data_IF_017367773521
#
_entry.id   IF_017367773521
#
_cell.length_a   1.000
_cell.length_b   1.000
_cell.length_c   1.000
_cell.angle_alpha   90.00
_cell.angle_beta   90.00
_cell.angle_gamma   90.00
#
_symmetry.space_group_name_H-M   'P 1'
#
loop_
_entity.id
_entity.type
_entity.pdbx_description
1 polymer ?
#
# COMPACT_ATOMS: atom_id res chain seq x y z
N UNK A 1 3.31 -16.12 -6.69
CA UNK A 1 3.15 -15.26 -5.75
C UNK A 1 3.45 -15.99 -4.15
N UNK A 2 4.44 -15.68 -3.32
CA UNK A 2 4.62 -16.56 -2.32
C UNK A 2 4.93 -15.27 -1.09
N UNK A 3 4.43 -16.08 0.14
CA UNK A 3 4.75 -15.27 1.63
C UNK A 3 6.07 -14.75 1.43
N UNK A 4 6.34 -13.40 1.95
CA UNK A 4 7.32 -12.73 2.04
C UNK A 4 7.67 -12.77 3.66
N UNK A 5 9.03 -12.82 3.68
CA UNK A 5 9.91 -13.03 5.45
C UNK A 5 9.87 -11.37 5.71
N UNK A 6 10.07 -11.27 7.14
CA UNK A 6 10.68 -9.86 7.48
C UNK A 6 12.17 -9.87 7.26
N UNK A 7 12.57 -10.90 7.39
CA UNK A 7 14.43 -10.61 6.80
C UNK A 7 14.10 -10.68 5.24
N UNK A 8 13.22 -10.04 3.90
CA UNK A 8 13.36 -9.55 2.68
C UNK A 8 12.71 -8.50 2.50
N UNK A 9 12.28 -7.78 4.07
CA UNK A 9 11.20 -6.57 3.73
C UNK A 9 12.67 -5.39 3.82
N UNK A 10 12.21 -4.43 3.58
CA UNK A 10 13.22 -3.13 3.71
C UNK A 10 12.35 -2.35 4.70
N UNK A 11 12.62 -2.08 5.54
CA UNK A 11 11.21 -1.18 6.41
C UNK A 11 12.13 0.12 6.28
N UNK A 12 11.39 1.53 5.51
CA UNK A 12 11.52 2.42 5.04
C UNK A 12 11.22 3.43 6.01
N UNK A 13 10.30 3.29 7.09
CA UNK A 13 9.45 4.41 8.07
C UNK A 13 9.00 3.23 8.76
N UNK A 14 8.58 3.64 10.36
CA UNK A 14 7.79 2.81 11.09
C UNK A 14 8.76 1.45 11.51
N UNK A 15 7.94 0.95 12.08
CA UNK A 15 8.40 -0.75 12.60
C UNK A 15 7.02 -1.87 12.05
N UNK A 16 8.04 -2.84 11.99
CA UNK A 16 7.08 -3.61 11.65
C UNK A 16 7.69 -5.21 12.58
N UNK A 17 6.81 -5.25 13.46
CA UNK A 17 7.46 -6.36 14.57
C UNK A 17 7.13 -8.02 14.02
N UNK A 18 7.57 -9.32 14.76
CA UNK A 18 6.58 -10.14 14.39
C UNK A 18 6.06 -10.56 15.48
N UNK A 19 4.79 -11.34 14.63
CA UNK A 19 3.58 -11.71 15.38
C UNK A 19 3.49 -12.97 15.87
N UNK A 20 2.32 -13.63 16.11
CA UNK A 20 2.15 -15.23 16.08
C UNK A 20 1.72 -15.90 14.69
N UNK A 21 2.17 -17.15 14.56
CA UNK A 21 1.66 -18.10 13.35
C UNK A 21 2.53 -17.11 11.88
N UNK A 22 4.14 -16.99 12.76
CA UNK A 22 4.76 -15.87 11.57
C UNK A 22 4.20 -14.53 10.62
N UNK A 23 2.81 -14.10 11.12
CA UNK A 23 2.06 -12.78 11.35
C UNK A 23 3.32 -11.81 11.45
N UNK A 24 3.12 -10.65 10.75
CA UNK A 24 3.60 -9.17 11.03
C UNK A 24 3.00 -8.12 11.87
N UNK A 25 3.31 -7.78 12.46
CA UNK A 25 2.61 -6.66 13.27
C UNK A 25 2.65 -5.24 13.12
N UNK A 26 2.15 -4.31 12.98
CA UNK A 26 2.58 -2.93 12.93
C UNK A 26 1.16 -2.36 14.15
N UNK A 27 2.18 -1.56 14.97
CA UNK A 27 1.93 -0.81 16.32
C UNK A 27 1.51 0.60 16.17
N UNK A 28 2.82 1.15 15.42
CA UNK A 28 2.79 2.98 14.84
C UNK A 28 2.18 3.07 13.74
N UNK A 29 2.08 4.59 13.92
CA UNK A 29 0.81 5.68 13.60
C UNK A 29 1.65 5.29 11.88
N UNK A 30 2.46 4.84 11.46
CA UNK A 30 3.28 5.08 10.04
C UNK A 30 4.10 4.11 10.10
N UNK A 31 3.89 3.18 8.86
CA UNK A 31 4.15 2.11 8.35
C UNK A 31 5.14 2.08 7.15
N UNK A 32 5.67 1.87 6.40
CA UNK A 32 6.31 2.00 5.05
C UNK A 32 7.43 0.17 5.00
N UNK A 33 7.17 -0.25 3.96
CA UNK A 33 8.10 -1.15 3.18
C UNK A 33 8.00 -1.60 2.32
N UNK A 34 9.38 -2.11 1.81
CA UNK A 34 9.86 -2.33 -0.04
C UNK A 34 10.18 -4.15 0.61
N UNK A 35 10.19 -4.72 -0.36
CA UNK A 35 10.94 -6.03 -1.04
C UNK A 35 12.39 -5.61 -2.30
N UNK A 36 13.10 -5.39 -1.65
CA UNK A 36 14.08 -5.05 -2.91
C UNK A 36 14.40 -6.07 -3.43
N UNK A 37 14.85 -5.75 -4.69
CA UNK A 37 15.21 -6.58 -5.78
C UNK A 37 14.22 -7.24 -6.64
N UNK A 38 12.38 -6.82 -6.50
CA UNK A 38 11.49 -7.09 -7.33
C UNK A 38 11.50 -5.56 -8.26
N UNK A 39 10.71 -6.32 -8.84
CA UNK A 39 10.61 -5.22 -10.15
C UNK A 39 9.13 -5.27 -10.44
N UNK A 40 8.16 -5.69 -9.89
CA UNK A 40 6.99 -6.63 -9.93
C UNK A 40 5.75 -5.23 -10.29
N UNK A 41 4.86 -5.92 -10.74
CA UNK A 41 3.50 -5.57 -11.37
C UNK A 41 2.15 -6.44 -10.12
N UNK A 42 2.32 -7.52 -9.61
CA UNK A 42 1.80 -8.26 -8.34
C UNK A 42 2.39 -8.24 -7.48
N UNK A 43 0.83 -7.73 -6.19
CA UNK A 43 1.08 -7.93 -4.97
C UNK A 43 0.21 -8.17 -4.46
N UNK A 44 0.33 -8.82 -3.05
CA UNK A 44 -0.90 -9.12 -2.47
C UNK A 44 -0.62 -8.99 -0.92
N UNK A 45 -1.95 -8.66 0.05
CA UNK A 45 -1.80 -8.29 1.68
C UNK A 45 -2.76 -8.87 2.12
N UNK A 46 -2.47 -9.69 2.88
CA UNK A 46 -3.47 -10.36 4.19
C UNK A 46 -3.27 -9.95 5.24
N UNK A 47 -4.75 -9.04 5.87
CA UNK A 47 -4.27 -8.51 7.23
C UNK A 47 -5.67 -8.51 7.61
N UNK A 48 -5.41 -8.30 9.42
CA UNK A 48 -6.41 -7.87 9.80
C UNK A 48 -6.35 -7.02 11.05
N UNK A 49 -7.71 -5.98 10.69
CA UNK A 49 -7.33 -4.66 11.44
C UNK A 49 -7.37 -4.99 13.19
N UNK A 50 -6.77 -4.27 13.79
CA UNK A 50 -6.80 -4.52 15.34
C UNK A 50 -7.65 -3.27 16.13
N UNK A 51 -7.59 -1.99 15.50
CA UNK A 51 -8.16 -1.08 15.62
C UNK A 51 -6.81 0.26 15.43
N UNK A 52 -7.57 1.30 15.71
CA UNK A 52 -6.44 2.33 15.61
C UNK A 52 -4.76 2.58 16.51
N UNK A 53 -4.24 3.24 15.83
CA UNK A 53 -2.99 2.83 16.51
C UNK A 53 -3.11 4.81 17.86
N UNK A 54 -2.24 3.77 19.03
CA UNK A 54 -2.28 4.66 20.18
C UNK A 54 -2.30 6.18 19.84
N UNK A 55 -0.98 6.46 19.16
CA UNK A 55 -1.34 7.90 18.69
C UNK A 55 -1.83 7.79 16.84
N UNK A 56 -2.37 8.87 16.89
CA UNK A 56 -2.77 9.06 15.51
C UNK A 56 -1.82 10.27 14.96
N UNK A 57 -1.41 10.04 13.55
CA UNK A 57 -0.27 11.32 13.30
C UNK A 57 -1.20 12.06 11.54
N UNK A 58 -1.28 13.37 11.74
CA UNK A 58 -1.84 13.58 10.24
C UNK A 58 -1.02 13.25 9.34
N UNK A 59 -1.60 12.68 8.15
CA UNK A 59 -0.42 12.66 6.43
C UNK A 59 0.20 14.41 6.55
N UNK A 60 1.00 14.39 5.55
CA UNK A 60 1.12 15.68 5.04
C UNK A 60 0.81 16.63 4.48
N UNK A 61 -0.68 16.10 4.05
CA UNK A 61 -1.99 17.21 3.79
C UNK A 61 -2.92 17.52 4.90
N UNK A 62 -2.57 17.31 6.00
CA UNK A 62 -3.22 17.58 7.10
C UNK A 62 -4.68 16.71 7.19
N UNK A 63 -4.61 15.64 6.89
CA UNK A 63 -5.81 14.34 6.71
C UNK A 63 -4.98 13.81 8.52
N UNK A 64 -5.72 13.34 9.18
CA UNK A 64 -5.89 12.14 9.47
C UNK A 64 -6.58 11.19 9.18
N UNK A 65 -6.02 10.48 8.47
CA UNK A 65 -6.44 9.17 7.69
C UNK A 65 -6.24 7.95 8.44
N UNK A 66 -7.19 6.68 8.64
CA UNK A 66 -6.33 5.36 8.70
C UNK A 66 -6.23 4.65 7.52
N UNK A 67 -5.03 4.10 7.23
CA UNK A 67 -5.61 3.58 5.65
C UNK A 67 -4.15 2.58 5.45
N UNK A 68 -4.68 1.29 4.75
CA UNK A 68 -3.59 0.14 4.76
C UNK A 68 -3.81 -0.33 2.95
N UNK A 69 -2.69 -0.45 2.40
CA UNK A 69 -2.20 -0.39 1.11
C UNK A 69 -1.30 -0.83 0.64
N UNK A 70 -0.64 -1.27 -0.79
CA UNK A 70 0.34 -1.69 -1.36
C UNK A 70 0.91 -0.87 -2.22
N UNK A 71 2.35 -0.85 -2.44
CA UNK A 71 3.41 0.15 -2.86
C UNK A 71 2.96 -0.42 -3.90
N UNK A 72 3.16 -0.12 -5.20
CA UNK A 72 4.06 -1.17 -6.82
C UNK A 72 4.81 0.07 -7.27
N UNK A 73 5.99 -0.26 -8.18
CA UNK A 73 6.83 0.10 -9.45
C UNK A 73 7.34 1.34 -8.16
N UNK A 74 7.73 1.04 -6.92
CA UNK A 74 7.88 1.90 -5.49
C UNK A 74 9.53 2.01 -6.05
N UNK A 75 10.30 3.25 -6.92
CA UNK A 75 11.42 3.62 -6.90
C UNK A 75 11.96 3.72 -5.51
N UNK A 76 11.00 5.32 -4.81
CA UNK A 76 11.72 5.40 -3.44
C UNK A 76 10.41 5.80 -2.77
N UNK A 77 10.37 6.93 -1.67
CA UNK A 77 9.15 7.69 -1.44
C UNK A 77 8.35 8.55 -2.12
N UNK A 78 9.01 8.90 -3.00
CA UNK A 78 8.73 10.21 -4.33
C UNK A 78 8.24 9.68 -5.37
N UNK A 79 8.39 8.47 -5.87
CA UNK A 79 8.25 7.92 -7.07
C UNK A 79 7.25 6.76 -6.79
N UNK A 80 6.21 6.23 -6.89
CA UNK A 80 5.63 5.42 -7.07
C UNK A 80 4.15 4.72 -6.79
N UNK A 81 3.69 3.95 -7.06
CA UNK A 81 2.17 3.70 -7.35
C UNK A 81 1.51 3.00 -6.08
N UNK A 82 0.43 3.53 -5.55
CA UNK A 82 -0.24 3.27 -4.27
C UNK A 82 -1.43 2.85 -4.53
N UNK A 83 -1.83 1.45 -4.04
CA UNK A 83 -3.54 0.74 -3.72
C UNK A 83 -3.63 0.69 -2.50
N UNK A 84 -4.57 1.72 -1.92
CA UNK A 84 -4.70 2.18 -0.77
C UNK A 84 -6.01 1.52 -0.37
N UNK A 85 -6.31 0.95 0.60
CA UNK A 85 -7.92 0.64 1.30
C UNK A 85 -7.70 1.63 2.50
N UNK A 86 -8.86 2.70 2.36
CA UNK A 86 -9.21 3.71 2.99
C UNK A 86 -10.04 3.00 4.30
N UNK A 87 -10.03 3.31 5.59
CA UNK A 87 -10.96 3.15 6.50
C UNK A 87 -11.61 4.21 6.98
N UNK A 88 -10.94 5.36 7.17
CA UNK A 88 -11.60 6.50 7.91
C UNK A 88 -10.58 7.66 7.37
N UNK A 89 -11.58 9.05 7.55
CA UNK A 89 -12.70 9.14 7.68
C UNK A 89 -13.55 8.74 6.22
N UNK A 90 -13.28 8.67 4.92
CA UNK A 90 -14.04 7.95 3.73
C UNK A 90 -13.32 6.55 3.52
N UNK A 91 -13.76 5.59 3.52
CA UNK A 91 -13.44 4.22 3.44
C UNK A 91 -13.63 4.21 1.53
N UNK A 92 -12.41 3.38 1.32
CA UNK A 92 -13.20 2.64 -0.11
C UNK A 92 -11.70 2.39 -0.53
N UNK A 93 -11.40 1.76 -1.94
CA UNK A 93 -10.22 2.13 -2.77
C UNK A 93 -10.06 3.02 -3.42
N UNK A 94 -8.75 3.56 -3.35
CA UNK A 94 -8.27 4.70 -4.41
C UNK A 94 -6.70 4.20 -4.59
N UNK A 95 -6.87 4.64 -5.81
CA UNK A 95 -5.45 4.52 -6.41
C UNK A 95 -4.43 6.00 -6.83
N UNK A 96 -3.85 5.88 -6.04
CA UNK A 96 -2.65 7.19 -6.47
C UNK A 96 -1.38 6.58 -7.24
N UNK A 97 -1.01 7.73 -7.66
CA UNK A 97 0.53 7.85 -8.00
C UNK A 97 1.32 8.52 -7.73
N UNK A 98 2.62 8.66 -7.27
CA UNK A 98 2.99 10.38 -7.02
C UNK A 98 4.03 9.77 -8.08
N UNK A 99 5.10 11.00 -8.42
CA UNK A 99 5.72 11.13 -9.19
C UNK A 99 6.90 12.59 -8.95
N UNK A 100 8.00 12.59 -8.74
CA UNK A 100 8.61 14.09 -8.42
C UNK A 100 10.08 13.59 -8.85
N UNK A 101 10.64 13.91 -10.07
CA UNK A 101 11.47 13.71 -10.94
C UNK A 101 12.90 14.54 -10.18
N UNK A 102 14.23 13.34 -10.10
CA UNK A 102 14.86 14.07 -8.71
C UNK A 102 15.28 13.98 -7.52
N UNK A 103 13.89 13.84 -7.45
CA UNK A 103 13.60 14.25 -5.66
C UNK A 103 13.25 12.55 -4.64
N UNK A 104 13.48 11.83 -4.01
CA UNK A 104 13.90 10.09 -3.59
C UNK A 104 13.29 10.02 -2.11
N UNK A 105 13.15 11.12 -1.59
CA UNK A 105 13.45 11.49 0.00
C UNK A 105 12.28 11.46 0.63
N UNK A 106 10.98 11.59 1.41
CA UNK A 106 10.03 12.34 2.13
C UNK A 106 10.30 13.44 2.27
N UNK A 107 11.34 13.94 2.80
CA UNK A 107 11.97 15.29 3.00
C UNK A 107 11.79 16.40 1.87
N UNK A 108 12.38 15.58 0.41
CA UNK A 108 12.52 16.40 -0.96
C UNK A 108 11.39 16.61 -1.18
N UNK A 109 10.12 16.39 -1.12
CA UNK A 109 9.11 15.47 -1.77
C UNK A 109 7.92 16.21 -1.06
N UNK A 110 7.84 15.82 -0.02
CA UNK A 110 6.68 15.92 0.99
C UNK A 110 5.43 15.50 0.53
N UNK A 111 4.35 16.08 0.71
CA UNK A 111 3.01 16.03 0.22
C UNK A 111 2.46 16.51 -1.75
N UNK A 112 4.15 16.79 -2.45
CA UNK A 112 3.56 17.08 -3.61
C UNK A 112 3.69 15.88 -4.59
N UNK A 113 3.47 16.08 -5.66
CA UNK A 113 3.66 15.35 -6.91
C UNK A 113 2.30 13.72 -7.02
N UNK A 114 1.20 14.28 -5.94
CA UNK A 114 0.35 12.82 -6.19
C UNK A 114 -0.70 13.02 -7.02
N UNK A 115 -0.69 12.44 -8.01
CA UNK A 115 -1.95 12.34 -8.81
C UNK A 115 -3.38 11.30 -8.63
N UNK A 116 -4.45 11.34 -8.54
CA UNK A 116 -5.38 9.86 -8.21
C UNK A 116 -5.92 9.65 -9.95
N UNK A 117 -5.42 8.15 -10.04
CA UNK A 117 -5.85 7.56 -11.50
C UNK A 117 -7.30 7.15 -11.29
N UNK A 118 -7.71 7.85 -12.46
CA UNK A 118 -9.54 7.33 -12.38
C UNK A 118 -9.73 5.84 -12.83
N UNK A 119 -10.83 4.95 -12.35
CA UNK A 119 -11.24 3.88 -12.98
C UNK A 119 -11.53 3.82 -13.71
N UNK A 120 -11.66 2.66 -14.92
CA UNK A 120 -12.45 2.37 -15.78
C UNK A 120 -13.89 1.59 -15.26
N UNK A 121 -13.59 0.99 -13.78
CA UNK A 121 -14.47 0.22 -13.41
C UNK A 121 -14.32 0.24 -12.18
N UNK A 122 -15.45 0.87 -10.87
CA UNK A 122 -15.08 0.69 -9.70
C UNK A 122 -16.26 0.30 -8.85
N UNK A 123 -16.47 -0.70 -7.89
CA UNK A 123 -17.22 -1.13 -7.02
C UNK A 123 -16.96 -0.17 -5.61
N UNK A 124 -18.04 -0.14 -4.91
CA UNK A 124 -18.20 0.81 -3.72
C UNK A 124 -17.76 -0.45 -2.64
N UNK A 125 -16.88 -0.14 -1.68
CA UNK A 125 -15.99 -0.64 -0.54
C UNK A 125 -16.27 -0.07 0.68
N UNK A 126 -16.70 -0.89 1.73
CA UNK A 126 -16.58 -0.36 2.86
C UNK A 126 -15.49 -0.09 3.77
N UNK A 127 -14.89 -0.17 4.49
CA UNK A 127 -13.96 -0.36 5.74
C UNK A 127 -13.71 -1.27 6.31
N UNK A 128 -12.25 -2.37 5.92
CA UNK A 128 -11.91 -3.24 6.34
C UNK A 128 -12.62 -3.33 8.02
N UNK A 129 -13.59 -4.63 8.28
CA UNK A 129 -13.77 -5.01 9.85
C UNK A 129 -13.02 -5.25 10.71
N UNK A 130 -12.85 -4.70 11.78
CA UNK A 130 -11.88 -4.94 13.06
C UNK A 130 -12.00 -6.34 13.02
N UNK A 131 -10.82 -6.71 13.66
CA UNK A 131 -11.05 -8.56 14.13
C UNK A 131 -11.14 -9.14 13.39
N UNK A 132 -11.53 -8.93 11.55
CA UNK A 132 -11.93 -10.23 10.34
C UNK A 132 -10.65 -9.91 9.44
N UNK A 133 -10.09 -10.94 8.94
CA UNK A 133 -9.00 -11.42 7.66
C UNK A 133 -9.79 -11.00 6.32
N UNK A 134 -8.87 -9.92 6.09
CA UNK A 134 -9.02 -9.34 4.68
C UNK A 134 -8.06 -9.28 3.99
N UNK A 135 -8.59 -9.35 2.47
CA UNK A 135 -7.06 -9.42 1.78
C UNK A 135 -7.20 -8.45 0.53
N UNK A 136 -6.20 -7.73 0.19
CA UNK A 136 -5.76 -6.74 -0.75
C UNK A 136 -4.79 -7.18 -1.60
N UNK A 137 -5.44 -7.61 -2.89
CA UNK A 137 -4.93 -7.55 -4.07
C UNK A 137 -4.84 -6.50 -5.26
N UNK A 138 -3.28 -6.45 -6.00
CA UNK A 138 -3.36 -5.61 -7.07
C UNK A 138 -2.80 -6.15 -7.72
N UNK A 139 -2.90 -6.54 -9.54
CA UNK A 139 -2.05 -6.61 -10.30
C UNK A 139 -2.24 -5.64 -12.07
N UNK A 140 -0.52 -6.00 -12.45
CA UNK A 140 -0.25 -4.53 -13.51
C UNK A 140 -0.24 -5.49 -14.56
N UNK A 141 -0.94 -5.17 -15.61
CA UNK A 141 -0.97 -6.11 -16.73
C UNK A 141 -1.09 -5.23 -18.10
N UNK A 142 0.52 -5.36 -18.24
CA UNK A 142 0.49 -3.86 -19.69
C UNK A 142 0.70 -2.71 -18.82
N UNK A 143 -0.38 -1.78 -19.30
CA UNK A 143 -1.18 -0.64 -18.39
C UNK A 143 -2.19 -1.01 -17.47
N UNK A 144 -3.09 -1.75 -17.74
CA UNK A 144 -4.18 -1.84 -16.76
C UNK A 144 -3.70 -2.50 -15.56
N UNK A 145 -4.19 -1.61 -14.27
CA UNK A 145 -4.24 -2.10 -13.22
C UNK A 145 -5.48 -2.82 -12.73
N UNK A 146 -5.79 -4.07 -11.67
CA UNK A 146 -6.53 -4.43 -11.54
C UNK A 146 -6.32 -5.01 -10.04
N UNK A 147 -7.71 -4.32 -9.08
CA UNK A 147 -7.27 -4.51 -7.92
C UNK A 147 -8.37 -5.11 -7.21
N UNK A 148 -7.99 -6.40 -6.08
CA UNK A 148 -9.19 -7.39 -5.34
C UNK A 148 -9.11 -6.81 -4.39
N UNK A 149 -10.49 -7.08 -3.26
CA UNK A 149 -10.76 -6.87 -2.24
C UNK A 149 -11.60 -8.07 -1.99
N UNK A 150 -10.89 -8.86 -0.89
CA UNK A 150 -11.82 -10.15 -0.40
C UNK A 150 -12.06 -10.86 -1.08
N UNK A 151 -11.11 -10.95 -2.63
CA UNK A 151 -11.08 -12.15 -3.87
C UNK A 151 -12.36 -11.18 -4.74
N UNK A 152 -12.75 -9.55 -4.41
CA UNK A 152 -14.05 -9.66 -5.24
C UNK A 152 -13.09 -8.43 -6.43
N UNK A 153 -13.31 -8.21 -7.78
CA UNK A 153 -12.91 -6.92 -8.39
C UNK A 153 -13.15 -5.61 -7.91
N UNK A 154 -12.68 -4.81 -7.60
CA UNK A 154 -13.30 -3.88 -7.20
C UNK A 154 -12.82 -2.65 -7.53
N UNK A 155 -11.43 -2.48 -8.31
CA UNK A 155 -11.41 -1.22 -8.90
C UNK A 155 -10.37 -1.70 -10.36
N UNK A 156 -10.41 -1.53 -11.72
CA UNK A 156 -9.89 -1.44 -12.34
C UNK A 156 -9.63 -0.15 -13.54
N UNK A 157 -8.59 0.05 -13.94
CA UNK A 157 -8.22 1.04 -14.99
C UNK A 157 -6.65 1.03 -15.39
N UNK A 158 -6.20 1.85 -16.33
CA UNK A 158 -4.81 1.75 -17.09
C UNK A 158 -4.13 3.26 -16.01
N UNK A 159 -2.96 2.87 -15.57
CA UNK A 159 -2.22 3.36 -15.21
C UNK A 159 -1.51 4.36 -16.69
N UNK A 160 -1.65 5.80 -15.98
CA UNK A 160 -0.81 6.59 -16.84
C UNK A 160 0.74 6.24 -17.37
N UNK A 161 1.51 6.64 -18.32
CA UNK A 161 2.75 6.36 -18.93
C UNK A 161 3.75 6.72 -17.82
N UNK A 162 3.49 7.79 -16.85
CA UNK A 162 4.80 8.73 -16.38
C UNK A 162 4.72 7.44 -14.88
N UNK A 163 3.59 6.93 -14.83
CA UNK A 163 3.37 6.06 -13.75
C UNK A 163 4.37 4.41 -13.74
N UNK A 164 3.52 4.27 -15.14
CA UNK A 164 4.42 2.70 -15.71
C UNK A 164 6.47 3.15 -16.02
N UNK A 165 6.84 4.25 -16.45
CA UNK A 165 8.12 4.70 -16.31
C UNK A 165 9.05 4.11 -15.23
N UNK A 166 8.06 4.33 -14.49
CA UNK A 166 8.53 3.88 -13.04
C UNK A 166 8.96 2.28 -12.48
N UNK A 167 10.28 2.15 -12.55
CA UNK A 167 10.83 0.76 -12.47
C UNK A 167 10.98 0.33 -11.02
N UNK A 168 10.38 -0.22 -10.13
CA UNK A 168 11.15 -0.17 -8.98
C UNK A 168 10.47 -1.50 -7.92
N UNK A 169 10.32 -1.89 -6.58
CA UNK A 169 9.91 -3.01 -5.88
C UNK A 169 8.68 -2.80 -5.77
N UNK A 170 7.65 -3.71 -5.55
CA UNK A 170 6.64 -3.77 -4.39
C UNK A 170 6.61 -3.63 -3.01
N UNK A 171 5.43 -3.38 -2.32
CA UNK A 171 5.69 -3.15 -1.33
C UNK A 171 4.45 -3.02 -0.22
N UNK A 172 4.58 -2.38 1.09
CA UNK A 172 2.88 -2.23 1.70
C UNK A 172 3.25 -0.61 2.50
N UNK A 173 2.45 -0.14 2.89
CA UNK A 173 1.90 1.44 3.54
C UNK A 173 0.59 1.33 4.43
N UNK A 174 1.29 1.36 5.55
CA UNK A 174 -0.45 1.53 6.92
C UNK A 174 -0.03 3.23 7.54
N UNK A 175 -1.09 3.53 7.41
CA UNK A 175 -1.42 4.62 8.65
C UNK A 175 -2.21 5.00 9.17
N UNK A 176 -1.97 4.98 10.61
CA UNK A 176 -3.06 5.29 11.89
C UNK A 176 -3.82 4.20 12.34
N UNK A 177 -3.36 2.81 11.56
CA UNK A 177 -4.19 1.64 11.62
C UNK A 177 -2.91 0.56 12.54
N UNK A 178 -3.68 -0.46 13.42
CA UNK A 178 -2.75 -1.40 14.39
C UNK A 178 -3.23 -2.54 13.32
N UNK A 179 -2.29 -3.62 12.73
CA UNK A 179 -2.38 -4.69 11.79
C UNK A 179 -2.23 -5.69 12.45
N UNK A 180 -2.34 -6.69 12.53
CA UNK A 180 -1.65 -8.29 11.89
C UNK A 180 -1.75 -8.52 10.49
N UNK A 181 -0.78 -9.06 9.87
CA UNK A 181 -0.41 -9.10 8.74
C UNK A 181 0.73 -10.52 7.77
N UNK A 182 0.11 -10.51 6.49
CA UNK A 182 1.23 -10.95 5.73
C UNK A 182 1.31 -10.62 4.42
N UNK A 183 2.34 -10.55 3.92
CA UNK A 183 2.71 -9.87 3.09
C UNK A 183 2.86 -11.04 1.77
N UNK A 184 2.54 -10.55 0.17
CA UNK A 184 2.66 -11.75 -1.09
C UNK A 184 3.50 -10.82 -1.83
N UNK A 185 4.48 -11.30 -2.67
CA UNK A 185 4.96 -10.45 -3.47
C UNK A 185 5.29 -11.95 -4.71
N UNK A 186 6.25 -11.33 -5.82
CA UNK A 186 6.88 -12.15 -6.58
C UNK A 186 8.11 -12.62 -5.44
N UNK A 187 8.54 -13.89 -5.79
CA UNK A 187 10.33 -14.21 -5.48
C UNK A 187 10.97 -13.49 -6.14
N UNK A 188 12.28 -12.75 -5.58
CA UNK A 188 12.90 -12.57 -6.34
C UNK A 188 13.79 -13.55 -7.43
#
# INVERSE_FOLDING_TARGET
MSRVALSRLEVTQGELRPGPDGQLTVEGPRMRAVVPGTSAAAAELRFTVLGSTHQQVALASGEQRQQVGLKLRALDGCNLVYVMWRLAPKPGIVVNYKRNPGQHTSGECGNRGYTTVRPARQVRVGAPAPGTSHTLRAALDGGTLRVWADGELVWEGDLPEEALAMNGPVGLRSDNVRLALQFYGPLP
#
